data_IF_432749439388
#
_entry.id   IF_432749439388
#
_cell.length_a   1.000
_cell.length_b   1.000
_cell.length_c   1.000
_cell.angle_alpha   90.00
_cell.angle_beta   90.00
_cell.angle_gamma   90.00
#
_symmetry.space_group_name_H-M   'P 1'
#
loop_
_entity.id
_entity.type
_entity.pdbx_description
1 polymer ?
#
# COMPACT_ATOMS: atom_id res chain seq x y z
N UNK A 1 -52.00 -46.61 39.02
CA UNK A 1 -50.90 -45.92 39.87
C UNK A 1 -50.12 -46.10 38.06
N UNK A 2 -50.21 -44.24 37.85
CA UNK A 2 -49.22 -44.16 36.92
C UNK A 2 -47.87 -43.20 37.21
N UNK A 3 -46.65 -43.86 36.77
CA UNK A 3 -45.75 -42.55 37.07
C UNK A 3 -45.62 -42.09 35.63
N UNK A 4 -45.88 -40.41 35.99
CA UNK A 4 -44.84 -39.94 34.98
C UNK A 4 -43.57 -39.94 35.02
N UNK A 5 -42.47 -40.08 34.32
CA UNK A 5 -41.09 -40.16 34.02
C UNK A 5 -41.19 -38.88 33.06
N UNK A 6 -40.39 -37.56 33.62
CA UNK A 6 -39.76 -36.38 33.17
C UNK A 6 -38.81 -36.49 32.73
N UNK A 7 -38.74 -36.46 30.76
CA UNK A 7 -37.44 -36.15 30.88
C UNK A 7 -36.88 -34.69 30.74
N UNK A 8 -35.84 -34.42 31.14
CA UNK A 8 -35.23 -32.94 31.34
C UNK A 8 -34.50 -32.89 30.41
N UNK A 9 -34.31 -31.94 29.03
CA UNK A 9 -33.11 -32.07 27.98
C UNK A 9 -32.12 -30.99 28.16
N UNK A 10 -31.33 -31.38 28.57
CA UNK A 10 -30.29 -29.86 29.24
C UNK A 10 -29.81 -29.26 27.19
N UNK A 11 -30.43 -28.35 27.01
CA UNK A 11 -29.92 -27.59 26.31
C UNK A 11 -28.43 -27.03 26.08
N UNK A 12 -27.45 -27.41 25.93
CA UNK A 12 -25.68 -26.94 25.80
C UNK A 12 -26.07 -25.84 24.42
N UNK A 13 -26.16 -24.82 25.20
CA UNK A 13 -25.95 -23.41 24.15
C UNK A 13 -24.37 -23.11 24.46
N UNK A 14 -23.63 -23.64 23.01
CA UNK A 14 -22.08 -23.10 22.82
C UNK A 14 -22.34 -21.81 22.11
N UNK A 15 -21.74 -21.23 23.08
CA UNK A 15 -21.58 -19.51 22.33
C UNK A 15 -20.47 -19.53 21.68
N UNK A 16 -20.47 -19.36 20.26
CA UNK A 16 -19.25 -19.39 19.42
C UNK A 16 -19.05 -17.73 19.49
N UNK A 17 -17.90 -17.47 20.25
CA UNK A 17 -17.20 -16.40 19.79
C UNK A 17 -16.70 -15.39 18.71
N UNK A 18 -17.57 -14.33 18.12
CA UNK A 18 -17.19 -14.13 16.65
C UNK A 18 -15.68 -13.72 17.11
N UNK A 19 -14.96 -14.44 15.61
CA UNK A 19 -13.66 -14.24 15.57
C UNK A 19 -13.19 -13.16 14.33
N UNK A 20 -13.42 -11.87 15.01
CA UNK A 20 -13.28 -10.26 14.28
C UNK A 20 -12.21 -10.77 13.22
N UNK A 21 -12.38 -11.48 12.10
CA UNK A 21 -11.52 -11.18 10.92
C UNK A 21 -11.66 -9.97 10.54
N UNK A 22 -10.56 -9.40 10.76
CA UNK A 22 -10.51 -8.02 10.10
C UNK A 22 -10.01 -8.42 8.44
N UNK A 23 -11.15 -8.63 7.83
CA UNK A 23 -11.16 -8.59 6.53
C UNK A 23 -9.83 -8.23 5.42
N UNK A 24 -9.85 -8.58 4.14
CA UNK A 24 -8.55 -7.66 3.90
C UNK A 24 -9.09 -6.08 2.81
N UNK A 25 -10.31 -6.40 2.57
CA UNK A 25 -11.42 -5.52 1.87
C UNK A 25 -11.45 -3.82 3.30
N UNK A 26 -11.58 -3.99 4.21
CA UNK A 26 -10.91 -3.44 5.17
C UNK A 26 -9.66 -2.28 5.59
N UNK A 27 -8.89 -3.02 5.29
CA UNK A 27 -7.25 -2.84 5.14
C UNK A 27 -7.33 -1.54 4.23
N UNK A 28 -7.77 -2.62 3.06
CA UNK A 28 -7.27 -1.59 1.84
C UNK A 28 -8.44 -0.51 1.71
N UNK A 29 -9.47 -0.49 2.06
CA UNK A 29 -10.57 0.67 2.37
C UNK A 29 -9.79 1.71 3.39
N UNK A 30 -9.22 1.54 4.33
CA UNK A 30 -8.22 2.27 5.25
C UNK A 30 -7.15 2.85 4.29
N UNK A 31 -6.89 2.32 3.83
CA UNK A 31 -4.95 2.65 2.69
C UNK A 31 -6.00 3.56 1.91
N UNK A 32 -6.57 3.39 1.15
CA UNK A 32 -7.21 3.94 0.13
C UNK A 32 -7.40 5.37 1.02
N UNK A 33 -8.41 5.29 1.49
CA UNK A 33 -8.92 6.81 2.24
C UNK A 33 -7.62 7.72 3.00
N UNK A 34 -6.66 7.01 3.28
CA UNK A 34 -6.02 8.18 3.92
C UNK A 34 -4.62 8.62 2.19
N UNK A 35 -5.16 8.74 1.02
CA UNK A 35 -4.39 8.62 0.17
C UNK A 35 -5.02 10.25 -0.67
N UNK A 36 -4.15 10.91 -1.23
CA UNK A 36 -4.49 12.04 -2.07
C UNK A 36 -4.04 12.05 -3.13
N UNK A 37 -4.95 12.59 -4.34
CA UNK A 37 -4.35 13.00 -5.54
C UNK A 37 -4.19 14.41 -5.96
N UNK A 38 -3.21 14.60 -6.57
CA UNK A 38 -3.51 16.52 -7.16
C UNK A 38 -2.43 16.40 -8.25
N UNK A 39 -2.89 17.31 -9.24
CA UNK A 39 -1.83 17.84 -10.20
C UNK A 39 -0.57 18.79 -9.96
N UNK A 40 0.55 18.21 -11.10
CA UNK A 40 1.33 18.82 -10.74
C UNK A 40 2.42 18.89 -12.65
N UNK A 41 2.83 20.12 -12.59
CA UNK A 41 3.81 20.29 -14.12
C UNK A 41 4.89 20.10 -14.22
N UNK A 42 5.74 18.73 -15.25
CA UNK A 42 6.95 18.98 -15.25
C UNK A 42 7.91 20.00 -15.55
N UNK A 43 8.47 20.74 -14.39
CA UNK A 43 9.05 21.73 -14.48
C UNK A 43 10.29 22.13 -15.14
N UNK A 44 11.28 20.86 -14.87
CA UNK A 44 12.16 20.17 -15.70
C UNK A 44 12.79 18.22 -15.41
N UNK A 45 13.74 18.33 -16.42
CA UNK A 45 14.11 16.86 -17.01
C UNK A 45 15.58 16.94 -16.49
N UNK A 46 16.26 16.30 -15.91
CA UNK A 46 17.21 16.18 -15.76
C UNK A 46 18.22 14.36 -15.19
N UNK A 47 18.79 14.43 -16.16
CA UNK A 47 19.37 12.60 -16.29
C UNK A 47 18.41 12.12 -15.90
N UNK A 48 17.27 11.83 -16.58
CA UNK A 48 15.59 11.05 -16.43
C UNK A 48 15.35 11.40 -15.22
N UNK A 49 15.55 11.74 -14.42
CA UNK A 49 14.94 12.39 -13.16
C UNK A 49 14.01 13.86 -13.67
N UNK A 50 12.23 13.25 -13.31
CA UNK A 50 11.19 14.09 -13.61
C UNK A 50 11.39 15.61 -12.07
N UNK A 51 10.94 16.58 -12.58
CA UNK A 51 11.00 18.22 -11.33
C UNK A 51 9.41 18.33 -11.40
N UNK A 52 8.65 17.64 -10.77
CA UNK A 52 7.09 17.84 -11.02
C UNK A 52 7.02 19.30 -9.63
N UNK A 53 6.56 20.44 -10.48
CA UNK A 53 5.93 21.29 -9.39
C UNK A 53 4.41 21.26 -9.07
N UNK A 54 4.13 21.25 -7.84
CA UNK A 54 2.65 21.51 -7.30
C UNK A 54 2.08 23.19 -8.14
N UNK A 55 0.83 23.12 -8.21
CA UNK A 55 -0.05 24.69 -8.55
C UNK A 55 0.42 25.58 -8.07
N UNK A 56 0.06 25.22 -6.67
CA UNK A 56 1.01 26.09 -5.35
C UNK A 56 2.27 26.57 -5.08
N UNK A 57 2.99 26.06 -6.20
CA UNK A 57 4.78 26.06 -6.42
C UNK A 57 5.31 26.00 -4.84
N UNK A 58 4.91 25.79 -3.72
CA UNK A 58 5.05 25.45 -2.94
C UNK A 58 6.00 24.25 -2.62
N UNK A 59 5.77 23.50 -3.62
CA UNK A 59 6.80 21.70 -3.49
C UNK A 59 7.03 21.51 -4.61
N UNK A 60 8.20 20.90 -4.70
CA UNK A 60 8.87 20.24 -5.65
C UNK A 60 9.14 19.15 -5.15
N UNK A 61 8.49 17.75 -6.33
CA UNK A 61 8.61 16.55 -6.09
C UNK A 61 9.50 16.14 -7.21
N UNK A 62 10.07 15.00 -6.26
CA UNK A 62 11.12 14.48 -8.16
C UNK A 62 10.59 13.17 -8.10
N UNK A 63 10.85 12.48 -9.03
CA UNK A 63 10.53 11.35 -10.08
C UNK A 63 11.58 10.66 -10.35
N UNK A 64 12.17 9.76 -10.00
CA UNK A 64 13.23 8.65 -10.15
C UNK A 64 12.86 8.15 -11.45
N UNK A 65 14.20 8.51 -12.63
CA UNK A 65 14.19 7.51 -13.24
C UNK A 65 13.41 6.08 -13.62
N UNK A 66 13.61 5.32 -12.68
CA UNK A 66 12.83 4.11 -12.84
C UNK A 66 11.71 3.81 -12.67
N UNK A 67 10.90 5.17 -11.80
CA UNK A 67 9.71 5.10 -11.72
C UNK A 67 8.53 5.88 -12.56
N UNK A 68 9.88 6.77 -12.99
CA UNK A 68 9.28 7.35 -14.66
C UNK A 68 9.22 6.34 -15.79
N UNK A 69 10.02 4.92 -15.62
CA UNK A 69 9.80 3.72 -16.47
C UNK A 69 8.59 2.95 -16.25
N UNK A 70 8.43 2.45 -15.13
CA UNK A 70 7.41 1.99 -14.53
C UNK A 70 6.19 2.40 -14.83
N UNK A 71 5.90 3.82 -14.12
CA UNK A 71 4.51 4.44 -15.15
C UNK A 71 4.36 4.97 -16.14
N UNK A 72 5.38 4.69 -17.66
CA UNK A 72 5.22 4.66 -18.56
C UNK A 72 5.20 6.77 -18.89
N UNK A 73 6.40 7.03 -17.95
CA UNK A 73 6.64 8.60 -18.05
C UNK A 73 7.92 9.04 -18.46
N UNK A 74 8.54 7.84 -19.17
CA UNK A 74 10.06 8.01 -19.80
C UNK A 74 10.25 8.60 -20.97
N UNK A 75 8.84 9.26 -21.89
CA UNK A 75 8.90 9.92 -22.57
C UNK A 75 8.30 11.12 -22.24
N UNK A 76 8.25 11.14 -20.71
CA UNK A 76 7.68 12.87 -20.62
C UNK A 76 8.16 14.32 -20.93
N UNK A 77 7.23 15.12 -20.89
CA UNK A 77 8.20 16.34 -21.64
C UNK A 77 7.85 17.24 -20.17
N UNK A 78 8.77 18.40 -20.08
CA UNK A 78 8.62 19.42 -19.72
C UNK A 78 7.48 20.79 -19.98
N UNK A 79 6.99 20.62 -19.17
CA UNK A 79 5.41 21.51 -19.45
C UNK A 79 4.21 20.56 -19.58
N UNK A 80 4.35 19.18 -19.50
CA UNK A 80 3.37 17.96 -19.24
C UNK A 80 3.18 18.18 -17.85
N UNK A 81 1.53 17.93 -17.97
CA UNK A 81 0.77 17.51 -16.50
C UNK A 81 0.19 16.34 -16.31
N UNK A 82 1.09 15.72 -14.97
CA UNK A 82 0.73 15.08 -14.18
C UNK A 82 -0.20 14.50 -13.16
N UNK A 83 -0.91 13.57 -12.89
CA UNK A 83 -1.79 13.67 -11.93
C UNK A 83 -0.59 12.68 -10.56
N UNK A 84 -0.28 12.86 -9.49
CA UNK A 84 0.35 12.46 -8.47
C UNK A 84 -0.34 11.76 -7.48
N UNK A 85 -0.39 10.62 -6.60
CA UNK A 85 -0.84 10.04 -5.67
C UNK A 85 -0.25 10.16 -4.64
N UNK A 86 -0.35 10.15 -3.32
CA UNK A 86 0.35 10.88 -2.17
C UNK A 86 -0.21 10.13 -0.73
N UNK A 87 0.16 9.46 0.02
CA UNK A 87 -0.04 9.27 1.59
C UNK A 87 -0.45 10.35 2.18
N UNK A 88 -1.25 10.14 3.48
CA UNK A 88 -1.19 10.92 4.56
C UNK A 88 -0.19 11.62 5.08
N UNK A 89 0.96 11.12 4.86
CA UNK A 89 2.92 11.75 5.00
C UNK A 89 3.10 12.23 4.16
N UNK A 90 2.50 12.69 3.01
CA UNK A 90 2.64 13.46 1.74
C UNK A 90 4.31 12.79 1.28
N UNK A 91 4.25 11.49 1.40
CA UNK A 91 5.00 10.62 0.20
C UNK A 91 4.32 10.06 -0.92
N UNK A 92 5.11 10.54 -2.21
CA UNK A 92 4.69 9.70 -3.37
C UNK A 92 4.67 8.26 -3.80
N UNK A 93 3.48 7.62 -3.74
CA UNK A 93 3.00 6.60 -4.08
C UNK A 93 3.24 6.03 -5.81
N UNK A 94 2.34 6.94 -6.13
CA UNK A 94 2.40 6.87 -7.51
C UNK A 94 2.32 8.18 -8.62
N UNK A 95 2.09 8.00 -9.70
CA UNK A 95 2.00 9.12 -10.46
C UNK A 95 1.80 8.52 -11.96
N UNK A 96 0.96 9.77 -13.11
CA UNK A 96 0.27 8.97 -14.32
C UNK A 96 -0.06 10.57 -14.81
N UNK A 97 -0.09 10.50 -16.05
CA UNK A 97 -0.37 11.55 -17.26
C UNK A 97 -1.79 11.77 -16.75
N UNK A 98 -1.86 13.27 -16.63
CA UNK A 98 -3.21 14.09 -16.78
C UNK A 98 -3.70 13.12 -17.65
N UNK A 99 -5.01 13.00 -17.31
CA UNK A 99 -6.36 12.11 -18.12
C UNK A 99 -6.38 10.78 -18.52
N UNK A 100 -5.18 10.08 -17.28
CA UNK A 100 -5.46 8.62 -16.99
C UNK A 100 -5.65 8.54 -15.52
N UNK A 101 -6.07 7.50 -15.80
CA UNK A 101 -6.01 6.67 -14.39
C UNK A 101 -4.62 6.24 -14.19
N UNK A 102 -4.48 5.64 -12.33
CA UNK A 102 -3.52 5.53 -11.84
C UNK A 102 -3.52 4.00 -12.63
N UNK A 103 -2.78 3.04 -12.43
CA UNK A 103 -2.39 1.69 -12.70
C UNK A 103 -3.48 1.45 -11.32
N UNK A 104 -3.79 -0.48 -11.32
CA UNK A 104 -4.60 -1.36 -10.60
C UNK A 104 -3.53 -0.96 -9.38
N UNK A 105 -3.44 -0.58 -7.88
CA UNK A 105 -2.87 -1.51 -6.89
C UNK A 105 -3.25 -2.41 -6.60
N UNK A 106 -2.12 -3.25 -5.52
CA UNK A 106 -2.59 -4.83 -5.29
C UNK A 106 -2.36 -4.38 -4.11
N UNK A 107 -3.20 -5.01 -2.53
CA UNK A 107 -2.87 -4.86 -0.87
C UNK A 107 -2.51 -6.25 -0.87
N UNK A 108 -1.78 -6.34 0.17
CA UNK A 108 -1.36 -7.70 0.66
C UNK A 108 -1.41 -7.31 2.00
N UNK A 109 -1.81 -8.56 2.98
CA UNK A 109 -1.91 -8.66 4.19
C UNK A 109 -0.78 -9.59 4.73
N UNK A 110 0.15 -9.43 5.93
CA UNK A 110 0.73 -10.71 6.33
C UNK A 110 1.92 -9.79 8.04
N UNK A 111 2.38 -11.22 7.97
CA UNK A 111 3.56 -10.44 8.77
C UNK A 111 4.93 -10.01 8.43
N UNK A 112 5.65 -8.95 8.85
CA UNK A 112 6.77 -8.41 8.05
C UNK A 112 8.09 -9.96 8.65
N UNK A 113 8.75 -10.20 7.82
CA UNK A 113 9.71 -11.35 7.82
C UNK A 113 10.68 -11.08 8.28
N UNK A 114 11.44 -10.08 7.08
CA UNK A 114 12.24 -9.22 7.02
C UNK A 114 12.04 -7.80 6.10
N UNK A 115 13.00 -6.71 6.30
CA UNK A 115 13.09 -5.92 5.50
C UNK A 115 14.53 -5.32 5.34
N UNK A 116 15.10 -5.24 3.80
CA UNK A 116 16.48 -4.64 4.10
C UNK A 116 16.45 -3.40 3.08
N UNK A 117 16.40 -2.33 4.06
CA UNK A 117 17.07 -0.84 3.55
C UNK A 117 17.97 -0.87 2.26
N UNK A 118 18.68 -1.82 2.59
CA UNK A 118 20.40 -1.48 1.47
C UNK A 118 19.74 -2.23 0.34
N UNK A 119 19.14 -3.39 -0.04
CA UNK A 119 18.63 -3.76 -1.16
C UNK A 119 17.12 -3.53 -1.66
N UNK A 120 17.00 -2.90 -1.07
CA UNK A 120 15.35 -2.20 -0.86
C UNK A 120 14.38 -3.48 -1.57
N UNK A 121 14.13 -4.27 -0.40
CA UNK A 121 13.45 -5.73 -0.33
C UNK A 121 12.95 -5.80 0.90
N UNK A 122 11.77 -6.17 0.67
CA UNK A 122 11.25 -6.86 1.94
C UNK A 122 10.21 -8.33 1.92
N UNK A 123 10.39 -9.01 3.08
CA UNK A 123 9.63 -10.75 2.75
C UNK A 123 8.49 -10.45 3.88
N UNK A 124 7.46 -10.85 3.02
CA UNK A 124 6.13 -11.18 4.65
C UNK A 124 5.94 -12.91 4.60
N UNK A 125 5.86 -12.66 5.44
CA UNK A 125 4.96 -14.36 5.88
C UNK A 125 3.07 -14.12 5.53
N UNK A 126 2.53 -14.68 4.39
CA UNK A 126 1.35 -14.75 3.74
C UNK A 126 0.93 -16.29 4.39
N UNK A 127 -0.73 -16.13 4.14
CA UNK A 127 -1.23 -17.32 4.09
C UNK A 127 -0.68 -18.78 2.88
N UNK A 128 -0.31 -17.88 2.14
CA UNK A 128 0.04 -18.68 1.07
C UNK A 128 1.72 -18.86 0.96
N UNK A 129 2.52 -18.63 1.95
CA UNK A 129 3.61 -18.80 2.21
C UNK A 129 4.70 -17.20 2.68
N UNK A 130 5.89 -17.84 1.70
CA UNK A 130 7.10 -16.49 2.10
C UNK A 130 7.02 -15.66 0.71
N UNK A 131 6.10 -13.98 0.57
CA UNK A 131 6.81 -13.86 -0.38
C UNK A 131 7.46 -12.40 -0.35
N UNK A 132 8.16 -11.91 -1.65
CA UNK A 132 9.48 -10.78 -1.40
C UNK A 132 8.87 -10.00 -2.28
N UNK A 133 9.12 -9.01 -2.32
CA UNK A 133 8.80 -7.73 -3.09
C UNK A 133 9.78 -6.53 -2.96
N UNK A 134 10.29 -6.35 -3.94
CA UNK A 134 11.21 -4.68 -4.23
C UNK A 134 9.97 -3.77 -3.28
N UNK A 135 11.26 -2.72 -3.10
CA UNK A 135 10.53 -1.60 -2.63
C UNK A 135 10.82 -0.31 -3.05
N UNK A 136 10.06 0.51 -3.50
CA UNK A 136 10.13 2.27 -4.43
C UNK A 136 11.06 2.80 -3.50
N UNK A 137 11.95 3.39 -3.90
CA UNK A 137 12.81 4.18 -3.09
C UNK A 137 12.20 5.22 -2.23
N UNK A 138 11.38 6.25 -2.19
CA UNK A 138 10.90 6.80 -1.90
C UNK A 138 9.74 5.88 -0.45
N UNK A 139 9.14 5.13 -0.32
CA UNK A 139 8.25 4.04 0.87
C UNK A 139 9.54 3.47 1.48
N UNK A 140 10.96 3.10 0.98
CA UNK A 140 12.18 2.79 1.51
C UNK A 140 11.82 3.53 3.39
N UNK A 141 12.00 4.95 3.51
CA UNK A 141 11.70 5.49 4.94
C UNK A 141 10.53 4.76 5.55
N UNK A 142 9.97 4.19 5.57
CA UNK A 142 8.72 3.50 5.91
C UNK A 142 9.16 2.68 6.63
N UNK A 143 10.24 1.80 6.31
CA UNK A 143 10.96 0.38 6.51
C UNK A 143 11.91 0.59 8.29
N UNK A 144 12.11 1.41 8.55
CA UNK A 144 12.61 2.38 9.38
C UNK A 144 12.16 2.52 10.44
N UNK A 145 10.75 1.76 10.64
CA UNK A 145 10.05 2.13 11.62
C UNK A 145 9.28 0.81 12.27
N UNK A 146 8.93 0.10 11.56
CA UNK A 146 8.72 -1.17 11.02
C UNK A 146 9.76 -2.10 11.82
N UNK A 147 9.02 -3.37 12.44
CA UNK A 147 9.63 -4.32 13.61
C UNK A 147 9.62 -5.50 12.79
N UNK A 148 10.36 -6.69 12.51
CA UNK A 148 10.40 -7.56 12.29
C UNK A 148 8.98 -8.73 12.76
N UNK A 149 7.84 -9.35 12.31
CA UNK A 149 6.98 -10.21 13.04
C UNK A 149 5.78 -9.22 13.22
N UNK A 150 5.85 -7.58 13.03
CA UNK A 150 4.73 -6.72 13.09
C UNK A 150 4.08 -7.36 11.87
N UNK A 151 2.17 -7.62 11.91
CA UNK A 151 1.20 -7.51 10.83
C UNK A 151 1.32 -6.46 10.31
N UNK A 152 1.61 -6.44 8.85
CA UNK A 152 1.58 -4.98 8.05
C UNK A 152 0.47 -5.68 6.95
N UNK A 153 0.11 -3.95 6.17
CA UNK A 153 -0.67 -3.81 5.28
C UNK A 153 0.12 -3.71 4.38
N UNK A 154 0.29 -4.29 3.01
CA UNK A 154 1.76 -3.41 1.98
C UNK A 154 0.77 -3.18 0.77
N UNK A 155 0.92 -2.28 0.13
CA UNK A 155 0.43 -1.54 -1.24
C UNK A 155 1.49 -2.04 -2.36
N UNK A 156 1.12 -2.67 -3.39
CA UNK A 156 2.19 -3.13 -4.54
C UNK A 156 1.66 -2.06 -5.83
N UNK A 157 2.27 -1.84 -6.54
CA UNK A 157 2.46 -1.33 -8.10
C UNK A 157 1.98 -2.22 -8.62
N UNK A 158 1.97 -2.11 -9.83
CA UNK A 158 1.46 -2.70 -11.41
C UNK A 158 2.42 -3.72 -11.36
N UNK A 159 3.47 -3.55 -11.17
CA UNK A 159 4.89 -4.16 -11.14
C UNK A 159 5.15 -5.02 -10.02
N UNK A 160 4.29 -5.11 -9.14
CA UNK A 160 4.41 -5.71 -7.73
C UNK A 160 5.55 -4.89 -6.91
N UNK A 161 6.19 -3.63 -6.95
CA UNK A 161 7.27 -3.15 -6.17
C UNK A 161 6.00 -2.35 -4.57
N UNK A 162 6.33 -2.29 -3.97
CA UNK A 162 5.90 -1.87 -2.86
C UNK A 162 5.68 -0.57 -2.73
N UNK A 163 4.94 0.26 -3.08
CA UNK A 163 4.66 1.50 -2.93
C UNK A 163 3.94 1.88 -1.41
N UNK A 164 3.23 1.50 -0.95
CA UNK A 164 3.20 1.58 0.56
C UNK A 164 3.28 0.44 1.68
N UNK A 165 3.63 0.87 3.24
CA UNK A 165 3.46 -0.36 4.22
C UNK A 165 2.99 0.37 5.76
N UNK A 166 1.97 -0.19 5.78
CA UNK A 166 1.43 0.13 7.27
C UNK A 166 1.60 -0.70 7.82
N UNK A 167 1.07 -1.02 9.71
CA UNK A 167 0.49 -1.44 10.65
C UNK A 167 -0.88 -1.72 10.18
N UNK A 168 -1.03 -3.09 10.06
CA UNK A 168 -2.51 -3.65 10.19
C UNK A 168 -3.07 -3.75 11.70
N UNK A 169 -4.11 -2.93 12.09
CA UNK A 169 -5.02 -2.71 12.82
C UNK A 169 -5.66 -3.91 13.67
#
# INVERSE_FOLDING_TARGET
MRISRHVVVLASIMMVAPVCSVTVSQAEEVMREAHHGFAGVISKIESGMLFVKTPDNLQLRTISPNKADRVGLHEARKGETVLMLVDSGNVLLDVTRAGRAFADHRMIVGTLHYADPYWSEIQLSTPEGFERFDVDALAGSKLSVLQEGVHVTVELDADNVMIDIQRSR
#
